data_IF_859505973305
#
_entry.id   IF_859505973305
#
_cell.length_a   1.000
_cell.length_b   1.000
_cell.length_c   1.000
_cell.angle_alpha   90.00
_cell.angle_beta   90.00
_cell.angle_gamma   90.00
#
_symmetry.space_group_name_H-M   'P 1'
#
loop_
_entity.id
_entity.type
_entity.pdbx_description
1 polymer ?
#
# COMPACT_ATOMS: atom_id res chain seq x y z
N UNK A 1 -8.55 13.68 -51.04
CA UNK A 1 -8.34 15.32 -50.84
C UNK A 1 -7.76 15.30 -49.55
N UNK A 2 -7.04 14.55 -49.00
CA UNK A 2 -6.59 14.54 -47.97
C UNK A 2 -5.93 16.18 -47.25
N UNK A 3 -6.72 16.93 -45.91
CA UNK A 3 -6.75 18.11 -45.44
C UNK A 3 -5.69 18.33 -45.04
N UNK A 4 -5.12 19.40 -45.67
CA UNK A 4 -3.95 20.23 -45.13
C UNK A 4 -3.50 20.69 -43.65
N UNK A 5 -2.34 19.84 -42.88
CA UNK A 5 -1.69 19.97 -41.97
C UNK A 5 -2.28 21.09 -40.86
N UNK A 6 -1.86 22.46 -41.47
CA UNK A 6 -2.62 23.56 -40.80
C UNK A 6 -4.12 23.95 -40.42
N UNK A 7 -5.51 22.63 -41.32
CA UNK A 7 -6.53 22.68 -41.17
C UNK A 7 -6.44 22.14 -39.72
N UNK A 8 -5.76 20.95 -40.05
CA UNK A 8 -5.96 19.61 -38.30
C UNK A 8 -5.69 20.41 -37.13
N UNK A 9 -4.47 21.39 -36.96
CA UNK A 9 -3.92 21.92 -36.00
C UNK A 9 -5.20 23.02 -35.34
N UNK A 10 -5.77 23.65 -36.64
CA UNK A 10 -6.97 24.54 -36.19
C UNK A 10 -7.78 23.69 -35.34
N UNK A 11 -8.50 22.85 -36.22
CA UNK A 11 -10.00 21.75 -35.56
C UNK A 11 -9.49 21.24 -34.08
N UNK A 12 -8.22 20.54 -34.31
CA UNK A 12 -7.15 20.54 -32.88
C UNK A 12 -7.76 21.75 -31.48
N UNK A 13 -7.02 22.76 -32.19
CA UNK A 13 -7.52 23.87 -30.90
C UNK A 13 -8.65 23.99 -30.80
N UNK A 14 -9.68 24.39 -31.49
CA UNK A 14 -11.13 24.52 -31.33
C UNK A 14 -11.89 23.67 -30.66
N UNK A 15 -11.29 22.33 -30.68
CA UNK A 15 -12.17 21.29 -29.73
C UNK A 15 -11.83 21.25 -28.46
N UNK A 16 -10.48 21.75 -28.13
CA UNK A 16 -9.65 21.87 -26.77
C UNK A 16 -10.49 22.87 -25.82
N UNK A 17 -10.71 24.28 -26.81
CA UNK A 17 -11.31 24.92 -25.63
C UNK A 17 -12.76 24.83 -26.01
N UNK A 18 -13.70 23.80 -25.97
CA UNK A 18 -14.85 23.91 -26.14
C UNK A 18 -15.70 24.10 -24.62
N UNK A 19 -16.57 24.27 -24.07
CA UNK A 19 -17.32 25.05 -22.44
C UNK A 19 -17.38 23.18 -22.39
N UNK A 20 -17.19 22.81 -20.87
CA UNK A 20 -17.55 21.49 -20.91
C UNK A 20 -18.72 21.12 -20.30
N UNK A 21 -19.31 20.31 -21.24
CA UNK A 21 -21.47 20.04 -21.40
C UNK A 21 -21.51 19.46 -19.85
N UNK A 22 -22.69 19.54 -19.22
CA UNK A 22 -23.26 19.32 -17.61
C UNK A 22 -22.99 17.94 -17.64
N UNK A 23 -23.39 16.87 -18.79
CA UNK A 23 -23.00 15.66 -18.85
C UNK A 23 -21.85 15.26 -18.84
N UNK A 24 -21.05 15.49 -19.37
CA UNK A 24 -19.43 15.24 -19.19
C UNK A 24 -18.93 15.83 -17.56
N UNK A 25 -19.64 17.16 -17.26
CA UNK A 25 -18.96 17.08 -15.93
C UNK A 25 -19.77 16.42 -14.69
N UNK A 26 -21.23 15.82 -14.96
CA UNK A 26 -21.92 15.08 -14.08
C UNK A 26 -21.25 13.54 -13.65
N UNK A 27 -20.58 13.18 -14.98
CA UNK A 27 -19.55 11.99 -15.16
C UNK A 27 -18.42 12.09 -14.47
N UNK A 28 -17.88 13.15 -14.75
CA UNK A 28 -16.54 13.78 -13.48
C UNK A 28 -16.14 13.56 -12.61
N UNK A 29 -17.54 14.06 -12.09
CA UNK A 29 -17.78 14.11 -10.69
C UNK A 29 -17.90 13.07 -10.06
N UNK A 30 -18.87 11.79 -10.97
CA UNK A 30 -18.65 10.82 -9.80
C UNK A 30 -18.04 9.99 -10.04
N UNK A 31 -16.84 10.10 -11.36
CA UNK A 31 -15.96 9.14 -11.36
C UNK A 31 -14.34 9.90 -9.69
N UNK A 32 -14.91 11.20 -9.52
CA UNK A 32 -14.09 11.61 -8.44
C UNK A 32 -14.79 11.68 -7.22
N UNK A 33 -15.88 11.05 -6.81
CA UNK A 33 -16.61 10.58 -5.87
C UNK A 33 -16.33 9.37 -5.54
N UNK A 34 -16.13 8.02 -6.52
CA UNK A 34 -15.77 7.11 -6.37
C UNK A 34 -14.47 6.92 -6.27
N UNK A 35 -13.68 7.82 -6.52
CA UNK A 35 -12.00 8.04 -5.96
C UNK A 35 -11.88 8.28 -4.70
N UNK A 36 -13.02 9.69 -4.54
CA UNK A 36 -12.64 9.69 -2.89
C UNK A 36 -13.17 8.95 -1.93
N UNK A 37 -14.22 8.01 -2.10
CA UNK A 37 -14.86 6.88 -1.31
C UNK A 37 -13.64 5.96 -1.31
N UNK A 38 -13.29 5.35 -2.26
CA UNK A 38 -11.74 4.76 -2.58
C UNK A 38 -11.20 4.89 -1.28
N UNK A 39 -10.62 6.28 -1.27
CA UNK A 39 -9.85 6.52 -0.22
C UNK A 39 -10.50 7.01 0.92
N UNK A 40 -11.39 6.93 1.09
CA UNK A 40 -12.24 7.20 2.70
C UNK A 40 -11.75 6.71 4.03
N UNK A 41 -11.51 5.38 3.79
CA UNK A 41 -10.97 4.73 4.88
C UNK A 41 -9.24 5.37 5.25
N UNK A 42 -8.53 5.59 4.88
CA UNK A 42 -7.71 5.91 4.88
C UNK A 42 -7.25 7.70 5.07
N UNK A 43 -8.12 8.12 4.77
CA UNK A 43 -7.77 9.67 5.27
C UNK A 43 -8.52 10.34 6.83
N UNK A 44 -7.98 11.48 7.73
CA UNK A 44 -8.84 11.74 8.21
C UNK A 44 -9.97 12.12 7.91
N UNK A 45 -11.57 11.78 8.91
CA UNK A 45 -12.68 11.63 8.99
C UNK A 45 -12.69 13.16 8.77
N UNK A 46 -12.41 14.30 9.13
CA UNK A 46 -12.88 15.57 8.78
C UNK A 46 -11.96 16.10 7.66
N UNK A 47 -10.98 15.65 7.14
CA UNK A 47 -10.75 16.14 5.53
C UNK A 47 -11.32 15.58 4.89
N UNK A 48 -11.98 14.19 4.90
CA UNK A 48 -12.83 13.70 3.98
C UNK A 48 -14.26 14.18 4.05
N UNK A 49 -14.47 14.42 5.02
CA UNK A 49 -15.68 15.25 5.07
C UNK A 49 -15.73 16.33 4.17
N UNK A 50 -14.89 17.49 4.86
CA UNK A 50 -14.50 18.70 3.86
C UNK A 50 -14.49 18.90 2.58
N UNK A 51 -13.65 17.27 2.06
CA UNK A 51 -13.31 16.99 0.76
C UNK A 51 -14.84 16.83 0.26
N UNK A 52 -15.88 15.54 0.54
CA UNK A 52 -16.84 15.52 0.27
C UNK A 52 -17.83 16.55 0.20
N UNK A 53 -17.67 17.20 1.19
CA UNK A 53 -18.82 19.00 0.88
C UNK A 53 -18.10 19.33 0.16
N UNK A 54 -17.04 19.72 -0.53
CA UNK A 54 -16.68 20.95 -1.21
C UNK A 54 -16.66 20.04 -2.90
N UNK A 55 -16.72 18.45 -3.14
CA UNK A 55 -17.16 18.51 -4.09
C UNK A 55 -18.55 18.07 -4.36
N UNK A 56 -19.88 18.55 -3.25
CA UNK A 56 -20.96 18.15 -3.43
C UNK A 56 -21.67 19.83 -3.64
N UNK A 57 -21.09 20.95 -2.91
CA UNK A 57 -21.16 22.08 -3.02
C UNK A 57 -20.66 22.12 -4.46
N UNK A 58 -19.78 22.03 -5.37
CA UNK A 58 -19.09 22.11 -6.49
C UNK A 58 -20.04 21.48 -7.74
N UNK A 59 -20.56 20.15 -7.72
CA UNK A 59 -21.48 19.33 -8.07
C UNK A 59 -22.94 20.03 -8.15
N UNK A 60 -23.34 20.88 -6.85
CA UNK A 60 -24.56 21.19 -7.18
C UNK A 60 -24.56 22.50 -7.65
N UNK A 61 -23.67 23.35 -7.60
CA UNK A 61 -23.48 24.67 -8.19
C UNK A 61 -23.73 24.79 -9.16
N UNK A 62 -22.78 23.66 -10.20
CA UNK A 62 -22.95 23.40 -11.51
C UNK A 62 -24.37 23.18 -12.17
N UNK A 63 -25.15 22.48 -11.52
CA UNK A 63 -26.29 21.89 -11.55
C UNK A 63 -26.96 23.16 -11.34
N UNK A 64 -27.40 23.73 -10.55
CA UNK A 64 -28.46 25.37 -10.98
C UNK A 64 -27.89 26.47 -10.88
N UNK A 65 -26.32 27.05 -11.23
CA UNK A 65 -25.91 28.03 -11.51
C UNK A 65 -24.33 27.65 -12.91
N UNK A 66 -24.89 27.93 -13.92
CA UNK A 66 -23.30 27.92 -15.02
C UNK A 66 -22.63 29.37 -14.14
N UNK A 67 -21.36 28.92 -13.96
CA UNK A 67 -20.17 30.01 -12.85
C UNK A 67 -19.40 29.22 -12.81
N UNK A 68 -17.97 30.07 -12.80
CA UNK A 68 -16.79 29.75 -12.34
C UNK A 68 -16.11 30.33 -11.37
N UNK A 69 -15.86 29.47 -10.23
CA UNK A 69 -15.72 29.74 -8.68
C UNK A 69 -14.41 30.91 -8.85
N UNK A 70 -14.84 31.74 -7.96
CA UNK A 70 -13.99 32.78 -7.84
C UNK A 70 -12.47 32.63 -7.34
N UNK A 71 -11.46 33.23 -7.72
CA UNK A 71 -9.77 33.24 -7.43
C UNK A 71 -10.03 33.15 -5.88
N UNK A 72 -10.31 34.42 -5.58
CA UNK A 72 -10.67 34.32 -3.84
C UNK A 72 -10.74 33.66 -3.11
N UNK A 73 -11.68 32.53 -3.65
CA UNK A 73 -12.27 31.03 -3.06
C UNK A 73 -11.28 29.73 -2.69
N UNK A 74 -10.86 30.00 -4.42
CA UNK A 74 -9.63 28.71 -4.74
C UNK A 74 -8.30 28.76 -4.10
N UNK A 75 -7.79 29.79 -4.18
CA UNK A 75 -6.11 30.32 -3.26
C UNK A 75 -6.20 30.17 -1.97
N UNK A 76 -7.27 30.55 -1.58
CA UNK A 76 -7.03 29.35 0.69
C UNK A 76 -6.82 28.26 0.44
N UNK A 77 -8.23 27.77 -0.56
CA UNK A 77 -8.54 26.27 -0.34
C UNK A 77 -7.18 25.42 -0.87
N UNK A 78 -6.59 26.24 -2.19
CA UNK A 78 -5.33 25.36 -2.13
C UNK A 78 -4.48 25.11 -1.01
N UNK A 79 -3.90 26.58 -0.50
CA UNK A 79 -2.91 26.60 0.09
C UNK A 79 -3.32 25.82 1.50
N UNK A 80 -4.75 26.13 2.21
CA UNK A 80 -4.93 25.06 3.58
C UNK A 80 -4.93 23.31 3.25
N UNK A 81 -5.16 23.27 1.79
CA UNK A 81 -5.23 21.19 1.76
C UNK A 81 -3.66 21.10 2.49
N UNK A 82 -2.57 21.60 1.59
CA UNK A 82 -1.38 21.02 2.67
C UNK A 82 -0.99 21.30 3.87
N UNK A 83 -1.70 22.42 4.54
CA UNK A 83 -1.14 22.73 6.02
C UNK A 83 -2.11 21.79 6.80
N UNK A 84 -3.20 21.63 6.16
CA UNK A 84 -4.47 20.64 7.05
C UNK A 84 -3.59 19.14 6.77
N UNK A 85 -2.85 18.78 5.93
CA UNK A 85 -2.12 17.38 5.72
C UNK A 85 -1.54 17.32 6.66
N UNK A 86 0.01 18.38 6.70
CA UNK A 86 0.88 18.71 7.85
C UNK A 86 -0.16 18.31 9.12
N UNK A 87 -0.81 19.01 9.10
CA UNK A 87 -1.54 19.15 10.93
C UNK A 87 -1.95 17.78 10.82
N UNK A 88 -2.52 17.00 9.84
CA UNK A 88 -3.01 15.70 10.46
C UNK A 88 -2.11 14.46 10.15
N UNK A 89 -1.23 14.58 9.72
CA UNK A 89 0.17 13.65 9.36
C UNK A 89 1.13 13.60 10.04
N UNK A 90 1.42 14.85 10.24
CA UNK A 90 3.14 15.28 11.14
C UNK A 90 3.99 15.53 9.57
N UNK A 91 4.12 15.22 8.85
CA UNK A 91 4.78 15.30 7.65
C UNK A 91 4.02 15.08 6.30
N UNK A 92 4.77 15.79 5.03
CA UNK A 92 3.92 15.90 4.15
C UNK A 92 5.06 14.64 3.47
N UNK A 93 5.58 13.64 3.44
CA UNK A 93 6.23 12.86 2.77
C UNK A 93 5.86 11.63 3.21
N UNK A 94 5.28 10.59 2.87
CA UNK A 94 4.68 8.94 3.17
C UNK A 94 3.43 8.55 1.88
N UNK A 95 3.18 7.39 1.70
CA UNK A 95 1.94 6.94 1.10
C UNK A 95 0.86 7.83 1.55
N UNK A 96 0.57 8.02 2.85
CA UNK A 96 -0.75 8.27 3.48
C UNK A 96 -0.83 9.90 3.29
N UNK A 97 -0.18 10.29 3.70
CA UNK A 97 -0.03 11.99 3.12
C UNK A 97 0.00 12.14 1.69
N UNK A 98 0.49 11.65 1.15
CA UNK A 98 0.42 11.67 -0.58
C UNK A 98 -0.69 11.20 -1.06
N UNK A 99 -1.47 10.16 -0.83
CA UNK A 99 -2.33 10.02 -1.43
C UNK A 99 -3.46 11.13 -0.84
N UNK A 100 -3.29 11.79 0.31
CA UNK A 100 -4.50 12.31 0.84
C UNK A 100 -4.27 13.67 0.02
N UNK A 101 -3.14 13.91 -0.31
CA UNK A 101 -2.63 15.70 -1.33
C UNK A 101 -3.48 15.25 -2.57
N UNK A 102 -2.84 14.14 -3.21
CA UNK A 102 -3.54 13.84 -4.58
C UNK A 102 -5.10 13.82 -4.64
N UNK A 103 -5.40 13.25 -3.02
CA UNK A 103 -7.56 13.06 -3.46
C UNK A 103 -7.93 14.62 -3.36
N UNK A 104 -6.87 15.41 -2.65
CA UNK A 104 -7.55 16.70 -2.25
C UNK A 104 -7.07 17.71 -3.52
N UNK A 105 -6.06 17.44 -3.89
CA UNK A 105 -5.94 18.36 -5.28
C UNK A 105 -6.93 17.72 -6.24
N UNK A 106 -7.17 16.91 -6.52
CA UNK A 106 -8.16 16.36 -7.37
C UNK A 106 -9.64 16.81 -7.34
N UNK A 107 -10.05 16.51 -5.88
CA UNK A 107 -11.31 17.60 -5.79
C UNK A 107 -11.17 19.20 -5.92
N UNK A 108 -9.95 19.84 -5.37
CA UNK A 108 -9.70 20.95 -5.87
C UNK A 108 -9.77 21.37 -7.48
N UNK A 109 -9.17 20.85 -8.38
CA UNK A 109 -9.10 20.69 -9.62
C UNK A 109 -10.40 20.86 -10.40
N UNK A 110 -11.22 20.49 -9.83
CA UNK A 110 -13.17 20.23 -10.44
C UNK A 110 -13.85 22.00 -10.01
N UNK A 111 -12.60 22.49 -9.17
CA UNK A 111 -13.16 24.00 -8.96
C UNK A 111 -12.63 24.93 -10.40
N UNK A 112 -11.82 24.11 -11.21
CA UNK A 112 -11.18 24.77 -12.27
C UNK A 112 -11.53 24.51 -13.56
N UNK A 113 -12.14 23.09 -13.70
CA UNK A 113 -12.45 21.95 -14.81
C UNK A 113 -14.17 22.70 -15.64
N UNK A 114 -13.64 23.89 -16.36
CA UNK A 114 -14.65 24.65 -17.08
C UNK A 114 -14.28 24.45 -18.55
N UNK A 115 -13.15 23.69 -19.49
CA UNK A 115 -13.16 23.11 -20.74
C UNK A 115 -13.30 21.57 -20.71
N UNK A 116 -13.49 21.17 -22.00
CA UNK A 116 -13.06 19.71 -22.39
C UNK A 116 -11.22 19.47 -21.81
N UNK A 117 -10.68 20.08 -22.27
CA UNK A 117 -9.26 19.92 -21.96
C UNK A 117 -8.73 19.67 -20.38
N UNK A 118 -9.50 20.72 -19.47
CA UNK A 118 -9.23 20.79 -17.98
C UNK A 118 -10.10 19.19 -17.45
N UNK A 119 -11.43 19.33 -18.07
CA UNK A 119 -11.81 17.66 -17.78
C UNK A 119 -10.91 16.58 -18.11
N UNK A 120 -10.40 16.91 -19.17
CA UNK A 120 -9.13 15.69 -19.76
C UNK A 120 -8.01 15.75 -19.05
N UNK A 121 -7.64 16.10 -18.24
CA UNK A 121 -6.51 16.37 -17.60
C UNK A 121 -6.97 16.27 -15.96
N UNK A 122 -8.20 16.42 -15.67
CA UNK A 122 -8.67 15.54 -14.31
C UNK A 122 -9.16 14.19 -14.29
N UNK A 123 -9.46 13.71 -15.77
CA UNK A 123 -9.90 12.17 -16.19
C UNK A 123 -8.21 11.25 -15.45
N UNK A 124 -7.48 11.92 -16.31
CA UNK A 124 -6.32 11.76 -16.52
C UNK A 124 -5.59 11.39 -14.82
N UNK A 125 -5.61 12.61 -14.47
CA UNK A 125 -5.22 12.08 -12.72
C UNK A 125 -6.20 11.86 -11.58
N UNK A 126 -7.10 12.00 -12.20
CA UNK A 126 -8.31 10.78 -11.43
C UNK A 126 -7.74 9.32 -11.27
N UNK A 127 -7.93 9.32 -12.64
CA UNK A 127 -7.00 7.45 -13.25
C UNK A 127 -6.04 7.01 -12.06
N UNK A 128 -4.96 7.85 -12.16
CA UNK A 128 -3.90 7.88 -11.35
C UNK A 128 -4.26 7.70 -10.02
N UNK A 129 -5.03 8.69 -9.12
CA UNK A 129 -5.33 8.63 -8.04
C UNK A 129 -5.82 7.45 -7.64
N UNK A 130 -6.96 7.13 -8.38
CA UNK A 130 -7.63 5.89 -8.31
C UNK A 130 -6.57 4.41 -8.28
N UNK A 131 -5.73 4.65 -8.90
CA UNK A 131 -4.88 3.22 -9.09
C UNK A 131 -3.70 3.60 -7.71
N UNK A 132 -3.62 4.97 -7.51
CA UNK A 132 -2.92 4.79 -5.72
C UNK A 132 -3.45 4.09 -4.87
N UNK A 133 -4.85 3.99 -4.87
CA UNK A 133 -5.36 3.24 -3.97
C UNK A 133 -4.88 1.83 -3.39
N UNK A 134 -4.41 0.96 -4.57
CA UNK A 134 -3.55 -0.21 -4.55
C UNK A 134 -2.23 -0.03 -3.65
N UNK A 135 -1.89 0.88 -3.51
CA UNK A 135 -0.51 1.13 -2.78
C UNK A 135 -1.02 0.84 -1.24
N UNK A 136 -2.00 0.50 -0.92
CA UNK A 136 -2.56 0.30 0.20
C UNK A 136 -3.24 -1.11 0.79
N UNK A 137 -2.96 -1.74 -0.52
CA UNK A 137 -3.95 -3.08 -0.66
C UNK A 137 -4.12 -3.84 -1.88
N UNK A 138 -3.67 -5.18 -2.43
CA UNK A 138 -3.37 -5.58 -3.29
C UNK A 138 -4.61 -7.23 -3.41
N UNK A 139 -5.66 -6.10 -2.67
CA UNK A 139 -6.04 -8.03 -2.88
C UNK A 139 -7.40 -7.31 -4.02
N UNK A 140 -8.06 -8.53 -3.63
CA UNK A 140 -8.19 -8.81 -5.27
C UNK A 140 -10.09 -8.32 -5.22
N UNK A 141 -11.08 -7.63 -3.96
CA UNK A 141 -12.02 -6.68 -3.53
C UNK A 141 -11.40 -5.43 -3.91
N UNK A 142 -10.03 -5.13 -3.60
CA UNK A 142 -9.78 -3.73 -3.72
C UNK A 142 -9.48 -3.69 -5.45
N UNK A 143 -8.78 -4.37 -5.95
CA UNK A 143 -8.70 -4.28 -7.57
C UNK A 143 -10.16 -3.96 -8.23
N UNK A 144 -11.13 -4.74 -7.83
CA UNK A 144 -12.53 -4.91 -8.25
C UNK A 144 -12.96 -3.40 -8.47
N UNK A 145 -12.74 -2.69 -6.80
CA UNK A 145 -13.35 -1.39 -6.08
C UNK A 145 -12.86 -0.22 -7.41
N UNK A 146 -11.37 -0.22 -7.41
CA UNK A 146 -10.86 0.23 -8.49
C UNK A 146 -10.71 0.27 -9.82
N UNK A 147 -11.32 -0.36 -10.45
CA UNK A 147 -11.86 -0.97 -12.01
C UNK A 147 -13.32 -0.16 -11.57
N UNK A 148 -14.09 -0.14 -10.72
CA UNK A 148 -15.53 0.12 -10.64
C UNK A 148 -15.48 2.21 -10.67
N UNK A 149 -14.12 2.32 -10.36
CA UNK A 149 -14.08 3.79 -9.81
C UNK A 149 -13.50 4.28 -11.51
N UNK A 150 -13.11 3.63 -11.92
CA UNK A 150 -12.23 3.86 -13.13
C UNK A 150 -13.59 4.05 -14.30
N UNK A 151 -14.36 3.53 -14.25
CA UNK A 151 -15.84 3.34 -15.50
C UNK A 151 -16.51 4.97 -15.14
N UNK A 152 -17.00 5.95 -14.43
CA UNK A 152 -17.57 7.15 -14.42
C UNK A 152 -15.94 8.06 -15.31
N UNK A 153 -15.27 7.56 -14.87
CA UNK A 153 -13.99 8.76 -15.47
C UNK A 153 -13.62 8.47 -16.60
N UNK A 154 -13.70 7.25 -17.36
CA UNK A 154 -13.98 6.56 -18.53
C UNK A 154 -15.15 7.18 -19.57
N UNK A 155 -16.51 7.11 -18.82
CA UNK A 155 -17.38 7.86 -19.41
C UNK A 155 -17.20 9.05 -19.67
N UNK A 156 -16.92 9.57 -18.39
CA UNK A 156 -16.60 11.15 -18.75
C UNK A 156 -15.58 11.32 -19.79
N UNK A 157 -14.55 11.09 -20.07
CA UNK A 157 -13.76 10.77 -21.33
C UNK A 157 -14.26 10.60 -22.47
N UNK A 158 -15.51 9.63 -22.79
CA UNK A 158 -16.26 9.80 -23.96
C UNK A 158 -17.19 10.79 -24.43
N UNK A 159 -17.59 11.23 -23.08
CA UNK A 159 -18.49 12.68 -23.35
C UNK A 159 -18.05 13.61 -23.64
N UNK A 160 -16.37 13.39 -23.51
CA UNK A 160 -15.33 14.34 -24.10
C UNK A 160 -15.40 14.46 -25.22
N UNK A 161 -15.77 13.56 -26.25
CA UNK A 161 -15.34 12.98 -27.93
C UNK A 161 -16.32 14.12 -28.48
N UNK A 162 -16.14 14.97 -29.68
CA UNK A 162 -16.53 15.43 -31.04
C UNK A 162 -18.08 14.82 -31.24
N UNK A 163 -17.78 13.48 -31.74
CA UNK A 163 -18.23 13.10 -32.13
C UNK A 163 -19.06 12.00 -31.99
N UNK A 164 -19.73 11.40 -29.89
CA UNK A 164 -19.99 10.81 -29.53
C UNK A 164 -21.53 11.04 -29.58
N UNK A 165 -22.32 10.55 -30.22
CA UNK A 165 -23.77 10.25 -30.15
C UNK A 165 -24.22 10.18 -28.51
N UNK A 166 -25.04 10.87 -27.97
CA UNK A 166 -24.92 11.18 -26.21
C UNK A 166 -26.20 10.28 -26.07
N UNK A 167 -25.80 8.93 -25.35
CA UNK A 167 -26.47 8.25 -25.42
C UNK A 167 -27.44 8.07 -24.05
N UNK A 168 -28.68 7.64 -23.60
CA UNK A 168 -29.05 7.61 -22.35
C UNK A 168 -28.16 7.49 -20.62
N UNK A 169 -28.08 7.89 -20.00
CA UNK A 169 -26.95 7.84 -19.19
C UNK A 169 -26.59 6.64 -18.33
N UNK A 170 -27.52 5.69 -18.65
CA UNK A 170 -27.41 4.41 -17.83
C UNK A 170 -26.57 3.52 -19.25
N UNK A 171 -26.74 3.83 -20.63
CA UNK A 171 -25.72 3.29 -21.69
C UNK A 171 -24.42 4.16 -21.58
N UNK A 172 -24.00 5.01 -20.92
CA UNK A 172 -23.08 5.93 -21.14
C UNK A 172 -21.72 4.75 -20.42
N UNK A 173 -21.89 3.92 -19.73
CA UNK A 173 -21.19 2.79 -19.01
C UNK A 173 -20.95 1.38 -19.89
N UNK A 174 -21.61 1.26 -20.90
CA UNK A 174 -21.73 0.10 -21.52
C UNK A 174 -20.37 -0.25 -22.27
N UNK A 175 -19.76 1.33 -23.00
CA UNK A 175 -18.23 0.95 -23.54
C UNK A 175 -17.35 1.04 -22.65
N UNK A 176 -17.37 1.99 -21.78
CA UNK A 176 -16.18 1.84 -20.90
C UNK A 176 -16.66 0.72 -20.26
N UNK A 177 -17.03 0.05 -20.08
CA UNK A 177 -17.29 -1.61 -19.31
C UNK A 177 -16.85 -2.35 -19.96
N UNK A 178 -17.45 -2.36 -21.30
CA UNK A 178 -16.84 -3.73 -22.51
C UNK A 178 -15.46 -3.31 -22.77
N UNK A 179 -14.69 -1.92 -22.48
CA UNK A 179 -13.10 -1.43 -22.53
C UNK A 179 -12.33 -2.16 -21.87
N UNK A 180 -13.19 -1.82 -20.77
CA UNK A 180 -12.44 -2.88 -19.35
C UNK A 180 -12.73 -4.05 -19.08
N UNK A 181 -13.72 -4.67 -19.82
CA UNK A 181 -13.59 -6.47 -20.06
C UNK A 181 -12.45 -6.35 -21.04
N UNK A 182 -12.43 -6.15 -22.29
CA UNK A 182 -11.39 -5.88 -23.17
C UNK A 182 -9.79 -6.19 -22.50
N UNK A 183 -9.87 -5.26 -21.70
CA UNK A 183 -8.46 -5.16 -21.38
C UNK A 183 -8.20 -6.60 -20.24
N UNK A 184 -8.81 -7.22 -19.88
CA UNK A 184 -8.74 -8.21 -18.87
C UNK A 184 -7.63 -9.80 -19.73
N UNK A 185 -7.92 -9.98 -20.65
CA UNK A 185 -7.19 -10.73 -21.41
C UNK A 185 -5.84 -10.44 -21.24
N UNK A 186 -5.65 -9.32 -21.40
CA UNK A 186 -3.98 -8.57 -21.41
C UNK A 186 -3.64 -8.29 -20.24
N UNK A 187 -4.53 -8.45 -18.88
CA UNK A 187 -3.99 -7.77 -17.58
C UNK A 187 -3.74 -9.66 -17.38
N UNK A 188 -4.39 -10.49 -17.61
CA UNK A 188 -4.15 -11.86 -17.35
C UNK A 188 -2.97 -12.38 -18.30
N UNK A 189 -2.23 -12.11 -19.32
CA UNK A 189 -1.28 -12.22 -20.10
C UNK A 189 0.08 -11.55 -19.00
N UNK A 190 -0.33 -9.95 -18.80
CA UNK A 190 0.68 -9.31 -17.72
C UNK A 190 0.83 -10.12 -16.50
N UNK A 191 0.09 -10.58 -15.40
CA UNK A 191 -0.12 -11.46 -14.67
C UNK A 191 0.58 -12.30 -14.68
N UNK A 192 0.00 -12.89 -15.97
CA UNK A 192 1.19 -14.92 -15.93
C UNK A 192 2.54 -14.50 -15.84
N UNK A 193 2.78 -13.47 -17.49
CA UNK A 193 4.47 -13.46 -17.79
C UNK A 193 5.01 -12.41 -16.50
N UNK A 194 4.81 -11.05 -16.03
CA UNK A 194 4.84 -10.35 -15.22
C UNK A 194 5.63 -11.21 -13.81
N UNK A 195 6.84 -10.96 -13.76
CA UNK A 195 7.94 -11.33 -12.44
C UNK A 195 6.83 -10.69 -11.30
N UNK A 196 5.96 -11.21 -10.48
CA UNK A 196 5.97 -10.56 -9.01
C UNK A 196 7.15 -9.90 -8.32
N UNK A 197 7.49 -9.09 -8.51
CA UNK A 197 8.37 -8.26 -7.27
C UNK A 197 8.40 -8.45 -5.94
N UNK A 198 8.81 -9.01 -5.09
CA UNK A 198 8.99 -8.99 -3.88
C UNK A 198 9.36 -7.62 -3.04
N UNK A 199 9.78 -6.34 -3.38
CA UNK A 199 10.27 -5.80 -3.40
C UNK A 199 10.52 -4.35 -4.32
N UNK A 200 9.72 -3.21 -4.37
CA UNK A 200 9.79 -1.78 -5.18
C UNK A 200 11.09 -1.43 -5.87
N UNK A 201 11.24 -1.78 -7.10
CA UNK A 201 12.36 -1.58 -7.55
C UNK A 201 12.95 0.06 -7.23
N UNK A 202 12.49 1.34 -6.56
CA UNK A 202 12.40 2.23 -6.20
C UNK A 202 13.07 2.65 -4.96
N UNK A 203 13.37 1.65 -4.35
CA UNK A 203 14.03 1.38 -3.20
C UNK A 203 12.78 2.20 -1.67
N UNK A 204 11.73 1.58 -2.23
CA UNK A 204 10.59 2.79 -1.04
C UNK A 204 10.79 1.27 0.09
N UNK A 205 11.16 2.09 1.33
CA UNK A 205 10.58 1.26 2.38
C UNK A 205 9.76 0.43 2.46
N UNK A 206 9.87 -1.19 2.33
CA UNK A 206 8.39 -1.47 2.14
C UNK A 206 7.64 -1.54 3.44
N UNK A 207 6.27 -1.06 2.93
CA UNK A 207 5.16 -1.01 3.93
C UNK A 207 5.26 -1.61 5.14
N UNK A 208 5.94 -0.88 6.21
CA UNK A 208 5.75 -1.73 7.84
C UNK A 208 4.03 -2.11 7.73
N UNK A 209 3.81 -3.38 6.80
CA UNK A 209 2.67 -3.96 8.06
C UNK A 209 3.48 -4.40 9.04
N UNK A 210 3.21 -3.51 10.45
CA UNK A 210 3.28 -3.73 11.83
C UNK A 210 2.95 -5.29 11.68
N UNK A 211 3.67 -6.27 11.62
CA UNK A 211 3.20 -7.71 11.64
C UNK A 211 4.04 -8.07 12.68
N UNK A 212 2.31 -8.10 13.70
CA UNK A 212 2.30 -8.81 14.95
C UNK A 212 3.75 -9.53 14.87
N UNK A 213 4.46 -9.98 15.95
CA UNK A 213 5.71 -10.27 15.96
C UNK A 213 6.40 -10.34 17.14
N UNK A 214 7.49 -10.53 17.49
CA UNK A 214 8.26 -10.18 18.97
C UNK A 214 8.85 -8.82 18.46
N UNK A 215 8.58 -8.36 19.49
CA UNK A 215 9.38 -6.43 19.25
C UNK A 215 10.94 -6.47 19.51
N UNK A 216 11.87 -5.87 19.06
CA UNK A 216 13.05 -5.29 20.28
C UNK A 216 13.00 -4.95 21.28
N UNK A 217 11.66 -4.74 22.05
CA UNK A 217 11.57 -4.08 22.87
C UNK A 217 10.13 -4.14 23.33
N UNK A 218 9.86 -5.12 25.14
CA UNK A 218 8.87 -5.26 25.57
C UNK A 218 8.56 -4.95 27.11
N UNK A 219 7.50 -4.44 27.17
CA UNK A 219 7.35 -4.27 28.37
C UNK A 219 6.20 -4.99 28.76
N UNK A 220 6.24 -4.83 30.20
CA UNK A 220 4.83 -5.52 30.68
C UNK A 220 3.60 -5.95 30.03
N UNK A 221 2.92 -6.44 29.38
CA UNK A 221 1.82 -6.84 29.03
C UNK A 221 1.90 -6.29 27.25
N UNK A 222 3.17 -6.07 26.96
CA UNK A 222 3.35 -5.79 25.18
C UNK A 222 2.98 -7.30 24.48
N UNK A 223 2.73 -8.55 25.43
CA UNK A 223 3.03 -9.55 24.88
C UNK A 223 1.35 -10.48 24.52
N UNK A 224 0.47 -9.22 24.84
CA UNK A 224 -1.25 -9.52 24.67
C UNK A 224 -1.58 -9.72 23.84
N UNK A 225 -1.12 -8.73 23.01
CA UNK A 225 -1.66 -8.85 21.34
C UNK A 225 -1.08 -9.92 20.62
N UNK A 226 0.36 -10.06 21.04
CA UNK A 226 0.61 -11.62 20.23
C UNK A 226 0.13 -13.36 20.96
N UNK A 227 -0.63 -12.88 21.91
CA UNK A 227 -1.04 -14.32 22.44
C UNK A 227 -2.21 -14.00 21.57
N UNK A 228 -3.26 -13.32 21.41
CA UNK A 228 -4.47 -13.44 20.62
C UNK A 228 -4.66 -13.14 18.82
N UNK A 229 -3.36 -13.49 18.42
CA UNK A 229 -2.80 -13.58 16.66
C UNK A 229 -2.77 -15.18 16.57
N UNK A 230 -3.51 -16.15 15.38
CA UNK A 230 -3.90 -16.92 15.72
C UNK A 230 -2.72 -17.65 13.97
N UNK A 231 -1.87 -16.26 13.47
CA UNK A 231 -1.03 -16.66 12.18
C UNK A 231 -0.13 -17.52 12.50
N UNK A 232 0.30 -17.97 11.39
CA UNK A 232 1.66 -19.30 11.92
C UNK A 232 2.49 -18.15 12.05
N UNK A 233 3.49 -18.10 13.11
CA UNK A 233 4.87 -17.54 13.34
C UNK A 233 6.40 -18.60 12.89
N UNK A 234 6.14 -20.00 12.96
CA UNK A 234 7.30 -20.85 12.07
C UNK A 234 6.56 -21.97 11.78
N UNK A 235 7.08 -23.23 11.09
CA UNK A 235 7.06 -24.13 11.09
C UNK A 235 8.05 -25.01 11.12
N UNK A 236 8.16 -25.96 11.81
CA UNK A 236 9.20 -26.95 12.14
C UNK A 236 9.25 -28.38 11.43
N UNK A 237 9.95 -28.91 10.75
CA UNK A 237 10.21 -30.14 10.57
C UNK A 237 11.50 -30.65 10.97
N UNK A 238 11.22 -32.08 11.52
CA UNK A 238 12.64 -32.51 12.49
C UNK A 238 12.83 -33.97 11.66
N UNK A 239 13.89 -33.75 11.58
CA UNK A 239 14.42 -35.11 10.45
C UNK A 239 14.31 -36.55 11.03
N UNK A 240 14.43 -36.52 12.45
CA UNK A 240 13.95 -37.54 13.00
C UNK A 240 12.47 -37.01 14.38
N UNK A 241 12.71 -37.97 15.32
CA UNK A 241 11.70 -37.64 16.12
C UNK A 241 11.27 -36.19 16.87
N UNK A 242 10.78 -35.44 17.09
CA UNK A 242 10.65 -34.28 17.81
C UNK A 242 10.90 -34.13 19.24
N UNK A 243 11.30 -33.33 19.76
CA UNK A 243 12.00 -33.08 20.92
C UNK A 243 10.88 -33.47 22.21
N UNK A 244 11.07 -33.69 23.66
CA UNK A 244 9.86 -33.90 24.12
C UNK A 244 9.25 -32.11 23.99
N UNK A 245 8.59 -32.04 24.47
CA UNK A 245 7.53 -30.71 24.76
C UNK A 245 8.24 -29.85 25.63
N UNK A 246 8.66 -29.71 26.51
CA UNK A 246 9.41 -28.77 27.65
C UNK A 246 11.34 -28.59 27.22
N UNK A 247 11.46 -29.21 25.64
CA UNK A 247 12.33 -28.47 25.29
C UNK A 247 12.04 -27.97 24.12
N UNK A 248 11.15 -27.93 23.40
CA UNK A 248 10.61 -27.25 22.14
C UNK A 248 10.85 -25.77 22.34
N UNK A 249 11.64 -25.26 22.70
CA UNK A 249 11.72 -23.45 23.63
C UNK A 249 12.70 -23.22 22.39
N UNK A 250 11.86 -22.43 21.28
CA UNK A 250 12.12 -21.61 20.46
C UNK A 250 12.80 -20.52 20.97
N UNK A 251 13.98 -20.66 20.61
CA UNK A 251 14.81 -19.31 21.19
C UNK A 251 14.79 -18.42 20.04
N UNK A 252 14.56 -16.72 19.85
CA UNK A 252 14.81 -15.67 19.27
C UNK A 252 15.50 -14.89 19.12
N UNK A 253 15.24 -14.04 20.35
CA UNK A 253 15.81 -12.57 20.85
C UNK A 253 16.31 -12.71 22.50
N UNK A 254 17.01 -12.17 23.08
CA UNK A 254 17.42 -12.15 24.45
C UNK A 254 18.09 -10.41 24.41
N UNK A 255 17.02 -10.24 25.37
CA UNK A 255 16.77 -8.74 26.11
C UNK A 255 17.41 -8.16 27.46
N UNK A 256 18.73 -7.79 26.99
CA UNK A 256 19.55 -7.65 28.73
C UNK A 256 18.87 -6.35 29.32
N UNK A 257 18.80 -5.25 28.51
CA UNK A 257 18.82 -3.94 28.90
C UNK A 257 17.25 -3.70 29.55
N UNK A 258 17.43 -3.21 30.61
CA UNK A 258 16.07 -2.87 31.48
C UNK A 258 16.48 -1.27 31.84
N UNK A 259 15.36 -0.60 31.19
CA UNK A 259 15.19 0.78 31.73
C UNK A 259 14.44 0.99 32.40
N UNK A 260 14.21 0.29 33.62
CA UNK A 260 13.14 0.40 34.57
C UNK A 260 11.49 0.22 34.70
N UNK A 261 11.33 0.11 33.12
CA UNK A 261 10.00 -0.01 32.24
C UNK A 261 9.67 -1.12 31.57
N UNK A 262 10.95 -1.12 30.69
CA UNK A 262 10.98 -2.29 30.01
C UNK A 262 12.12 -3.06 29.24
N UNK A 263 12.16 -4.23 28.58
CA UNK A 263 13.70 -4.73 28.57
C UNK A 263 13.93 -4.71 27.11
N UNK A 264 14.73 -4.40 26.54
CA UNK A 264 15.36 -4.00 25.13
C UNK A 264 16.48 -5.22 24.86
N UNK A 265 16.49 -5.23 23.55
CA UNK A 265 17.27 -5.91 22.73
C UNK A 265 18.54 -4.98 22.38
N UNK A 266 19.73 -5.59 22.50
CA UNK A 266 20.89 -4.71 22.29
C UNK A 266 20.97 -4.68 20.74
N UNK A 267 21.16 -3.77 20.00
CA UNK A 267 21.69 -3.95 18.06
C UNK A 267 22.74 -4.36 18.18
N UNK A 268 24.00 -4.92 19.27
CA UNK A 268 25.28 -4.71 18.51
C UNK A 268 25.35 -6.16 17.92
N UNK A 269 25.94 -5.50 16.68
CA UNK A 269 26.64 -6.91 16.20
C UNK A 269 27.52 -8.18 16.99
N UNK A 270 27.49 -9.31 17.27
CA UNK A 270 28.80 -9.91 18.17
C UNK A 270 29.67 -9.88 17.02
N UNK A 271 30.44 -8.95 17.76
CA UNK A 271 32.08 -9.02 17.29
C UNK A 271 33.42 -10.41 18.22
N UNK A 272 32.57 -10.79 19.01
CA UNK A 272 32.55 -12.13 20.15
C UNK A 272 32.04 -13.38 19.46
N UNK A 273 33.46 -14.25 19.00
CA UNK A 273 32.45 -15.78 18.69
C UNK A 273 31.87 -16.35 20.13
N UNK A 274 31.07 -17.17 19.69
CA UNK A 274 30.40 -17.91 20.36
C UNK A 274 31.88 -18.87 21.31
N UNK A 275 31.33 -18.62 22.67
CA UNK A 275 32.42 -20.06 23.23
C UNK A 275 32.36 -21.22 23.22
N UNK A 276 33.46 -22.13 22.72
CA UNK A 276 32.97 -22.94 22.48
C UNK A 276 32.72 -24.40 23.71
N UNK A 277 31.70 -24.89 22.95
CA UNK A 277 30.46 -26.00 23.50
C UNK A 277 30.92 -27.31 23.05
N UNK A 278 30.75 -28.07 24.22
CA UNK A 278 30.62 -29.74 23.91
C UNK A 278 29.50 -30.00 23.94
N UNK A 279 29.01 -30.21 22.52
CA UNK A 279 27.36 -30.41 22.74
C UNK A 279 27.21 -31.68 23.17
N UNK A 280 26.41 -31.61 24.33
CA UNK A 280 26.00 -33.08 24.95
C UNK A 280 24.71 -33.50 24.09
N UNK A 281 24.80 -34.95 23.75
CA UNK A 281 23.83 -35.41 23.02
C UNK A 281 22.14 -35.50 23.98
N UNK A 282 20.56 -35.42 23.27
CA UNK A 282 20.94 -35.39 21.84
C UNK A 282 20.94 -34.39 20.98
N UNK A 283 20.96 -34.54 19.85
CA UNK A 283 21.22 -33.87 18.91
C UNK A 283 20.28 -33.89 18.11
N UNK A 284 19.11 -32.61 17.66
CA UNK A 284 18.20 -32.41 16.94
C UNK A 284 18.61 -31.14 15.78
N UNK A 285 18.36 -32.03 14.05
CA UNK A 285 18.85 -31.82 13.24
C UNK A 285 17.10 -31.47 12.38
N UNK A 286 16.79 -30.28 11.99
CA UNK A 286 15.58 -29.54 11.43
C UNK A 286 15.59 -28.52 10.79
N UNK A 287 14.23 -28.69 10.04
CA UNK A 287 14.45 -27.37 9.03
C UNK A 287 13.23 -26.19 9.52
N UNK A 288 13.43 -24.93 9.74
CA UNK A 288 12.40 -23.84 9.63
C UNK A 288 11.88 -23.63 8.98
N UNK A 289 10.59 -23.26 8.72
CA UNK A 289 10.26 -22.17 8.00
C UNK A 289 9.62 -21.17 8.26
N UNK A 290 10.12 -20.03 8.46
CA UNK A 290 10.12 -18.60 9.22
C UNK A 290 9.30 -17.28 8.19
N UNK A 291 8.02 -17.35 8.86
CA UNK A 291 7.24 -16.76 7.95
C UNK A 291 7.64 -15.11 8.09
N UNK A 292 7.47 -13.74 7.18
CA UNK A 292 8.23 -13.08 6.70
C UNK A 292 7.48 -12.00 8.06
N UNK A 293 8.73 -11.76 8.96
CA UNK A 293 8.87 -10.72 10.13
C UNK A 293 8.97 -9.45 10.15
N UNK A 294 9.51 -8.92 8.53
CA UNK A 294 10.33 -8.06 8.55
C UNK A 294 11.42 -7.51 9.57
N UNK A 295 11.93 -8.21 10.15
CA UNK A 295 13.26 -8.80 11.32
C UNK A 295 14.56 -9.22 10.72
N UNK A 296 15.78 -9.54 11.71
CA UNK A 296 16.59 -9.99 11.18
C UNK A 296 16.90 -11.05 12.23
N UNK A 297 16.48 -11.40 13.24
CA UNK A 297 16.33 -12.52 13.54
C UNK A 297 15.79 -13.69 13.35
N UNK A 298 16.34 -14.90 13.62
CA UNK A 298 15.60 -16.26 13.05
C UNK A 298 15.46 -16.77 14.44
N UNK A 299 14.75 -17.69 14.64
CA UNK A 299 14.34 -18.52 15.69
C UNK A 299 15.29 -20.05 16.03
N UNK A 300 15.56 -20.85 17.01
CA UNK A 300 16.09 -22.06 16.88
C UNK A 300 15.88 -22.43 18.49
N UNK A 301 15.66 -24.30 18.60
CA UNK A 301 15.89 -24.45 19.71
C UNK A 301 17.07 -24.24 20.52
N UNK A 302 16.87 -24.02 21.75
CA UNK A 302 18.32 -23.26 22.78
C UNK A 302 19.45 -24.26 22.63
N UNK A 303 20.29 -23.68 22.28
CA UNK A 303 21.93 -24.13 22.28
C UNK A 303 22.04 -24.56 20.57
N UNK A 304 21.87 -23.30 19.70
CA UNK A 304 22.56 -24.08 18.02
C UNK A 304 23.59 -24.02 17.58
N UNK A 305 24.12 -25.36 17.25
CA UNK A 305 25.54 -25.25 17.25
C UNK A 305 26.35 -24.66 15.87
N UNK A 306 25.46 -23.89 15.01
CA UNK A 306 26.27 -23.49 13.66
C UNK A 306 25.30 -22.73 13.38
N UNK A 307 25.58 -21.50 12.68
CA UNK A 307 24.94 -20.51 11.80
C UNK A 307 24.46 -20.94 10.66
N UNK A 308 22.71 -21.00 10.24
CA UNK A 308 22.58 -20.95 8.96
C UNK A 308 23.63 -20.34 8.45
N UNK A 309 23.17 -20.63 6.81
CA UNK A 309 23.83 -19.94 5.22
C UNK A 309 23.23 -18.54 5.45
N UNK A 310 24.11 -17.80 5.28
CA UNK A 310 23.52 -15.93 5.56
C UNK A 310 22.90 -15.52 7.01
N UNK A 311 23.41 -16.19 8.13
CA UNK A 311 23.14 -15.32 9.30
C UNK A 311 24.38 -15.67 10.50
N UNK A 312 24.35 -15.01 11.13
CA UNK A 312 25.63 -14.86 12.10
C UNK A 312 24.71 -15.18 13.36
N UNK A 313 26.21 -15.91 13.98
CA UNK A 313 25.28 -16.08 15.76
C UNK A 313 26.25 -15.45 16.60
N UNK A 314 25.18 -15.21 18.08
CA UNK A 314 26.17 -14.00 18.67
C UNK A 314 26.86 -14.92 19.75
N UNK A 315 27.02 -14.28 20.54
CA UNK A 315 27.93 -15.16 21.79
C UNK A 315 26.68 -15.45 22.98
N UNK A 316 25.36 -14.92 22.94
CA UNK A 316 24.57 -15.40 23.49
C UNK A 316 23.85 -16.62 23.16
N UNK A 317 24.39 -17.25 21.78
CA UNK A 317 23.65 -18.26 20.20
C UNK A 317 22.37 -17.55 19.51
N UNK A 318 21.71 -16.14 19.65
CA UNK A 318 20.97 -15.42 18.85
C UNK A 318 21.51 -15.84 17.36
N UNK A 319 20.64 -15.92 16.51
CA UNK A 319 20.75 -16.14 14.84
C UNK A 319 20.26 -14.99 14.48
N UNK A 320 21.10 -14.52 13.56
CA UNK A 320 20.67 -12.97 13.01
C UNK A 320 21.28 -12.50 11.75
N UNK A 321 20.67 -12.02 10.64
CA UNK A 321 20.38 -11.97 9.36
C UNK A 321 21.09 -10.92 8.97
N UNK A 322 22.23 -10.49 7.66
CA UNK A 322 22.25 -9.03 7.80
C UNK A 322 21.63 -8.19 6.94
N UNK A 323 19.98 -9.09 6.41
CA UNK A 323 19.41 -8.55 5.97
C UNK A 323 17.65 -8.70 6.33
N UNK A 324 16.52 -8.13 6.58
CA UNK A 324 15.58 -8.59 6.70
C UNK A 324 14.72 -9.45 6.65
N UNK A 325 13.90 -10.22 6.99
CA UNK A 325 13.11 -11.24 7.00
C UNK A 325 11.74 -11.05 6.06
N UNK A 326 11.67 -10.19 4.68
CA UNK A 326 10.56 -9.99 3.82
C UNK A 326 9.70 -10.83 3.50
N UNK A 327 10.44 -12.26 3.00
CA UNK A 327 9.90 -13.18 2.55
C UNK A 327 10.17 -14.50 3.23
N UNK A 328 9.41 -15.31 3.03
CA UNK A 328 8.92 -17.18 3.61
C UNK A 328 11.05 -17.65 3.42
N UNK A 329 11.03 -17.80 4.55
CA UNK A 329 12.91 -17.99 4.78
C UNK A 329 12.72 -19.97 5.14
N UNK A 330 13.14 -20.79 4.23
CA UNK A 330 13.92 -21.89 4.66
C UNK A 330 15.42 -22.14 5.46
N UNK A 331 15.44 -22.38 6.27
CA UNK A 331 16.67 -22.48 6.81
C UNK A 331 17.39 -23.71 7.68
N UNK A 332 18.11 -24.28 7.72
CA UNK A 332 18.15 -25.94 8.53
C UNK A 332 19.41 -25.50 9.72
N UNK A 333 19.04 -26.09 10.74
CA UNK A 333 19.66 -25.44 12.20
C UNK A 333 19.74 -27.09 13.16
N UNK A 334 21.21 -27.30 13.44
CA UNK A 334 21.19 -28.67 14.46
C UNK A 334 21.56 -27.78 16.04
N UNK A 335 20.38 -28.52 16.79
CA UNK A 335 20.89 -27.69 18.54
C UNK A 335 21.05 -28.60 19.29
N UNK A 336 21.43 -28.70 20.60
CA UNK A 336 21.63 -29.26 21.76
C UNK A 336 20.80 -28.71 22.70
N UNK A 337 19.48 -29.08 22.37
CA UNK A 337 18.78 -28.16 24.00
C UNK A 337 19.16 -28.31 24.96
N UNK A 338 19.20 -27.56 26.40
CA UNK A 338 19.52 -28.29 27.40
C UNK A 338 18.51 -29.13 28.33
N UNK A 339 18.73 -30.01 28.85
CA UNK A 339 18.10 -30.88 30.03
C UNK A 339 17.33 -29.69 30.31
N UNK A 340 15.52 -29.71 30.43
CA UNK A 340 15.01 -29.14 31.58
C UNK A 340 14.95 -29.83 33.04
N UNK A 341 15.75 -29.28 34.06
CA UNK A 341 15.99 -29.36 35.28
C UNK A 341 14.63 -29.54 36.05
#
# INVERSE_FOLDING_TARGET
MTPRPADARLSTSIDAQRPLDRRAFDLLCLGVAAVLALHLPRLPPRLGLVLAAVLAVRWAQRRWRGGRVSLLLKLPLVAALPLAILAAYGSPFGRAPGAALAVGMLVLKLLESERARDAASAVAFGSFVAMSALLFGQSLPMTVLVALALLPLLAALQALQPAAAVPPFARAFARPALLLALSLPLALVAFLFVPRLSSPLWGAPGAEQARTGISPRMAPGDFVDLLTDDRPALRVAFDGAPPPPGQRYFRGLVMWHFDGRAWAATSTAPSSQPEALHPQAPLYSYEVTLEPTGRHWLFALDTPLAAPADALMSAARELARSRPIDAVLHYRVTSAPRRAL
#
